data_IF_225094232051
#
_entry.id   IF_225094232051
#
_cell.length_a   1.000
_cell.length_b   1.000
_cell.length_c   1.000
_cell.angle_alpha   90.00
_cell.angle_beta   90.00
_cell.angle_gamma   90.00
#
_symmetry.space_group_name_H-M   'P 1'
#
loop_
_entity.id
_entity.type
_entity.pdbx_description
1 polymer ?
#
# COMPACT_ATOMS: atom_id res chain seq x y z
N UNK A 1 -22.45 -7.90 15.40
CA UNK A 1 -22.26 -6.91 13.88
C UNK A 1 -21.00 -7.15 13.78
N UNK A 2 -21.05 -7.21 12.04
CA UNK A 2 -19.46 -7.10 11.57
C UNK A 2 -19.96 -5.93 12.04
N UNK A 3 -18.03 -5.60 12.03
CA UNK A 3 -17.82 -4.02 11.85
C UNK A 3 -17.82 -3.52 10.40
N UNK A 4 -17.89 -2.54 10.62
CA UNK A 4 -18.48 -1.89 9.38
C UNK A 4 -17.37 -1.61 7.90
N UNK A 5 -15.89 -1.90 8.50
CA UNK A 5 -14.83 -2.29 7.74
C UNK A 5 -14.83 -3.21 6.85
N UNK A 6 -15.22 -4.20 7.85
CA UNK A 6 -15.30 -5.88 7.51
C UNK A 6 -16.37 -6.10 6.43
N UNK A 7 -17.27 -4.93 6.41
CA UNK A 7 -18.50 -5.50 4.74
C UNK A 7 -17.89 -5.02 3.58
N UNK A 8 -16.70 -4.10 3.23
CA UNK A 8 -16.21 -3.88 1.81
C UNK A 8 -15.39 -5.04 2.04
N UNK A 9 -14.58 -4.53 0.61
CA UNK A 9 -13.54 -5.26 0.31
C UNK A 9 -12.06 -4.96 0.18
N UNK A 10 -11.87 -3.70 0.71
CA UNK A 10 -10.75 -2.95 1.09
C UNK A 10 -9.76 -3.90 1.96
N UNK A 11 -10.27 -4.47 3.01
CA UNK A 11 -9.23 -5.09 3.77
C UNK A 11 -8.42 -6.31 2.95
N UNK A 12 -9.74 -6.51 2.28
CA UNK A 12 -8.55 -8.14 1.49
C UNK A 12 -8.48 -7.81 0.37
N UNK A 13 -8.36 -6.80 0.09
CA UNK A 13 -7.60 -5.94 -1.00
C UNK A 13 -6.33 -5.98 -1.02
N UNK A 14 -6.25 -5.04 -0.23
CA UNK A 14 -5.17 -4.53 0.94
C UNK A 14 -3.88 -5.97 1.21
N UNK A 15 -4.82 -7.01 1.86
CA UNK A 15 -4.39 -8.26 1.82
C UNK A 15 -3.61 -8.70 0.87
N UNK A 16 -4.30 -9.03 0.09
CA UNK A 16 -3.65 -9.40 -1.48
C UNK A 16 -2.71 -8.54 -2.26
N UNK A 17 -2.44 -7.69 -1.51
CA UNK A 17 -1.51 -6.78 -2.35
C UNK A 17 -0.33 -6.53 -1.68
N UNK A 18 -0.22 -6.80 -0.35
CA UNK A 18 0.69 -7.53 0.23
C UNK A 18 1.50 -8.68 -0.05
N UNK A 19 0.24 -9.78 -0.08
CA UNK A 19 0.92 -10.98 -0.99
C UNK A 19 1.33 -10.96 -1.96
N UNK A 20 1.20 -10.26 -3.16
CA UNK A 20 1.72 -9.67 -4.25
C UNK A 20 2.57 -9.46 -4.50
N UNK A 21 3.24 -8.16 -3.35
CA UNK A 21 4.52 -7.31 -3.13
C UNK A 21 5.50 -8.55 -2.33
N UNK A 22 4.84 -9.46 -1.68
CA UNK A 22 5.75 -10.42 -1.39
C UNK A 22 5.97 -11.50 -1.96
N UNK A 23 5.53 -11.85 -3.03
CA UNK A 23 5.53 -13.06 -4.19
C UNK A 23 6.74 -11.79 -4.89
N UNK A 24 6.73 -10.61 -5.11
CA UNK A 24 7.25 -10.14 -5.96
C UNK A 24 8.73 -9.67 -5.55
N UNK A 25 9.16 -9.63 -4.42
CA UNK A 25 10.04 -8.92 -3.79
C UNK A 25 10.41 -9.31 -2.39
N UNK A 26 10.08 -10.55 -2.04
CA UNK A 26 10.43 -11.64 -1.41
C UNK A 26 9.44 -10.97 0.33
N UNK A 27 9.07 -12.12 0.99
CA UNK A 27 8.55 -11.40 2.22
C UNK A 27 9.44 -11.01 3.69
N UNK A 28 10.76 -11.73 3.83
CA UNK A 28 11.25 -11.13 4.89
C UNK A 28 11.91 -9.89 4.30
N UNK A 29 11.60 -9.04 4.33
CA UNK A 29 11.78 -7.38 4.03
C UNK A 29 12.61 -6.73 4.96
N UNK A 30 13.85 -6.69 5.47
CA UNK A 30 14.04 -5.88 6.54
C UNK A 30 14.89 -4.68 5.87
N UNK A 31 14.31 -3.91 5.28
CA UNK A 31 14.67 -2.29 4.71
C UNK A 31 15.14 -1.72 5.59
N UNK A 32 16.04 -0.27 5.14
CA UNK A 32 16.18 0.61 6.31
C UNK A 32 14.93 1.80 6.18
N UNK A 33 14.34 2.11 7.26
CA UNK A 33 13.56 3.77 7.19
C UNK A 33 13.68 4.37 6.60
N UNK A 34 14.65 4.56 5.59
CA UNK A 34 15.08 5.43 4.81
C UNK A 34 14.00 5.03 3.54
N UNK A 35 14.17 3.96 3.00
CA UNK A 35 13.76 3.09 1.61
C UNK A 35 12.58 2.76 2.32
N UNK A 36 12.07 2.21 3.36
CA UNK A 36 10.64 2.32 3.57
C UNK A 36 9.75 3.84 3.40
N UNK A 37 10.34 4.35 4.01
CA UNK A 37 9.82 5.82 3.77
C UNK A 37 9.59 6.56 2.11
N UNK A 38 10.52 5.95 1.03
CA UNK A 38 10.51 6.30 0.23
C UNK A 38 9.48 5.19 -0.83
N UNK A 39 9.39 4.10 -0.40
CA UNK A 39 8.46 2.87 -1.62
C UNK A 39 7.02 3.58 -0.86
N UNK A 40 6.66 4.04 -0.04
CA UNK A 40 5.16 4.55 0.72
C UNK A 40 5.59 6.56 -0.20
N UNK A 41 6.54 6.96 -0.37
CA UNK A 41 6.44 7.94 -0.91
C UNK A 41 6.14 7.42 -2.62
N UNK A 42 6.91 6.88 -2.99
CA UNK A 42 6.30 6.63 -4.76
C UNK A 42 4.87 5.98 -4.64
N UNK A 43 4.34 4.95 -4.05
CA UNK A 43 2.89 4.92 -3.75
C UNK A 43 1.77 6.24 -3.78
N UNK A 44 2.43 7.45 -2.97
CA UNK A 44 1.37 8.68 -2.94
C UNK A 44 2.06 9.17 -3.83
N UNK A 45 3.30 9.43 -4.46
CA UNK A 45 3.05 9.87 -5.99
C UNK A 45 2.22 9.32 -7.18
N UNK A 46 2.23 8.23 -7.25
CA UNK A 46 1.29 7.63 -7.97
C UNK A 46 -0.19 7.38 -7.93
N UNK A 47 -0.85 7.79 -6.68
CA UNK A 47 -1.92 7.89 -6.41
C UNK A 47 -2.25 9.68 -6.37
N UNK A 48 -1.54 10.36 -6.51
CA UNK A 48 -1.81 12.07 -6.59
C UNK A 48 -2.03 11.77 -8.39
N UNK A 49 -0.72 11.38 -9.28
CA UNK A 49 -1.35 10.66 -10.51
C UNK A 49 -2.10 10.54 -11.66
N UNK A 50 -2.88 8.93 -10.44
CA UNK A 50 -4.12 8.96 -10.61
C UNK A 50 -5.56 9.69 -10.69
N UNK A 51 -5.09 10.86 -9.29
CA UNK A 51 -6.46 11.19 -9.35
C UNK A 51 -6.10 12.42 -10.55
N UNK A 52 -4.91 13.37 -10.72
CA UNK A 52 -4.89 13.55 -12.07
C UNK A 52 -5.59 13.44 -13.20
N UNK A 53 -5.42 12.40 -13.38
CA UNK A 53 -5.43 11.86 -15.04
C UNK A 53 -7.09 11.16 -14.60
N UNK A 54 -7.59 10.87 -13.32
CA UNK A 54 -9.33 10.84 -13.29
C UNK A 54 -9.77 11.84 -13.54
N UNK A 55 -9.28 13.08 -13.75
CA UNK A 55 -10.22 14.55 -13.69
C UNK A 55 -9.92 15.06 -15.21
N UNK A 56 -8.38 15.16 -15.25
CA UNK A 56 -7.76 15.64 -16.58
C UNK A 56 -7.60 14.91 -17.70
N UNK A 57 -7.55 13.48 -17.87
CA UNK A 57 -7.30 12.25 -18.91
C UNK A 57 -5.91 11.99 -18.94
N UNK A 58 -5.49 10.54 -18.90
CA UNK A 58 -4.21 10.22 -18.81
C UNK A 58 -4.27 8.45 -19.05
N UNK A 59 -2.71 8.14 -18.43
CA UNK A 59 -2.74 6.64 -18.75
C UNK A 59 -3.06 6.37 -17.73
N UNK A 60 -3.20 6.54 -16.35
CA UNK A 60 -3.70 6.59 -14.97
C UNK A 60 -4.74 6.40 -14.66
N UNK A 61 -5.80 6.67 -15.49
CA UNK A 61 -7.33 6.88 -15.42
C UNK A 61 -7.59 5.62 -14.67
N UNK A 62 -8.43 5.86 -13.35
CA UNK A 62 -9.49 4.69 -13.18
C UNK A 62 -8.48 3.76 -12.22
N UNK A 63 -7.52 4.24 -11.87
CA UNK A 63 -6.57 3.13 -10.92
C UNK A 63 -6.45 4.36 -9.78
N UNK A 64 -6.75 5.54 -8.90
CA UNK A 64 -6.83 5.86 -8.02
C UNK A 64 -6.91 4.92 -6.97
N UNK A 65 -8.31 4.12 -7.21
CA UNK A 65 -8.56 3.18 -5.83
C UNK A 65 -7.68 1.67 -5.64
N UNK A 66 -6.61 1.80 -6.84
CA UNK A 66 -5.84 0.41 -6.67
C UNK A 66 -4.38 1.13 -6.20
N UNK A 67 -4.13 2.32 -6.51
CA UNK A 67 -2.83 3.12 -5.46
C UNK A 67 -2.97 3.46 -4.19
N UNK A 68 -4.39 3.77 -3.67
CA UNK A 68 -4.80 3.78 -2.32
C UNK A 68 -5.02 2.50 -1.52
N UNK A 69 -5.04 1.43 -2.13
CA UNK A 69 -4.66 -0.04 -2.01
C UNK A 69 -3.12 -0.14 -1.54
N UNK A 70 -2.35 0.70 -2.51
CA UNK A 70 -0.96 0.14 -2.35
C UNK A 70 -0.35 0.50 -1.11
N UNK A 71 -0.62 2.20 -1.27
CA UNK A 71 -0.07 2.87 0.10
C UNK A 71 -0.45 2.48 1.43
N UNK A 72 -1.93 1.48 1.47
CA UNK A 72 -2.50 1.19 3.18
C UNK A 72 -1.47 -0.37 3.06
N UNK A 73 -1.34 -1.12 2.00
CA UNK A 73 -0.44 -2.18 2.48
C UNK A 73 1.21 -1.83 2.71
N UNK A 74 1.30 -0.54 2.01
CA UNK A 74 3.31 -0.63 2.43
C UNK A 74 3.05 -0.35 4.00
N UNK A 75 1.75 1.27 4.47
CA UNK A 75 1.86 1.21 5.49
C UNK A 75 1.54 -0.07 6.34
N UNK A 76 0.76 -1.02 6.18
CA UNK A 76 0.81 -1.91 7.40
C UNK A 76 2.50 -2.19 7.13
N UNK A 77 2.97 -2.86 5.88
CA UNK A 77 4.66 -3.21 6.49
C UNK A 77 5.09 -2.72 7.00
N UNK A 78 5.25 -1.22 6.85
CA UNK A 78 6.08 -0.56 7.59
C UNK A 78 5.40 -0.63 9.65
N UNK A 79 4.54 -0.80 9.68
CA UNK A 79 3.97 -0.79 11.39
C UNK A 79 4.52 -2.41 11.58
N UNK A 80 4.45 -3.77 10.59
CA UNK A 80 4.93 -4.62 10.68
C UNK A 80 6.45 -4.77 10.89
N UNK A 81 6.76 -3.83 10.40
CA UNK A 81 8.47 -3.70 10.24
C UNK A 81 8.61 -3.41 12.01
N UNK A 82 7.97 -2.36 12.36
CA UNK A 82 8.22 -1.41 13.55
C UNK A 82 7.69 -2.15 14.52
N UNK A 83 6.85 -3.14 14.33
CA UNK A 83 6.52 -4.22 15.70
C UNK A 83 7.77 -5.28 15.72
N UNK A 84 8.52 -5.65 14.93
CA UNK A 84 9.42 -6.40 14.75
C UNK A 84 11.13 -5.63 15.46
N UNK A 85 11.44 -4.65 14.90
CA UNK A 85 12.02 -3.90 15.10
C UNK A 85 12.11 -3.25 17.04
N UNK A 86 10.64 -3.08 17.62
CA UNK A 86 10.59 -2.60 19.32
C UNK A 86 10.48 -3.88 19.98
N UNK A 87 10.10 -5.22 19.46
CA UNK A 87 10.41 -6.49 20.14
C UNK A 87 11.63 -6.53 20.95
N UNK A 88 12.62 -5.92 19.68
CA UNK A 88 14.09 -6.36 20.39
C UNK A 88 15.10 -5.32 21.24
#
# INVERSE_FOLDING_TARGET
>A
MKDKHQETEALKDVLAEMQRQDAKWGADRNLDPFVWGAILGEEVGEFHQAVLHDRFGGKAVGTSREEAVQIAAVALQIIEYYDRVQTR
#
